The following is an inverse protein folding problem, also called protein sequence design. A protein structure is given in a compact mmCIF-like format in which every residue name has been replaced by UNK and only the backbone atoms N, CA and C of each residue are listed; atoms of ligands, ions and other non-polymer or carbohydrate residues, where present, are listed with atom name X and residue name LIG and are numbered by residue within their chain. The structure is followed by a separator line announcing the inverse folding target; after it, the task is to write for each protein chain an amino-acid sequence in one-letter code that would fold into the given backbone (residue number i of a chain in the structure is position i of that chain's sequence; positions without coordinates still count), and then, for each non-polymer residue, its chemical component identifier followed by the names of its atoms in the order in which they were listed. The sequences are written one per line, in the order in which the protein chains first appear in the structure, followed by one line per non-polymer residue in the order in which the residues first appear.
data_IF_174393905441
#
_entry.id   IF_174393905441
#
_cell.length_a   1.000
_cell.length_b   1.000
_cell.length_c   1.000
_cell.angle_alpha   90.00
_cell.angle_beta   90.00
_cell.angle_gamma   90.00
#
_symmetry.space_group_name_H-M   'P 1'
#
loop_
_entity.id
_entity.type
_entity.pdbx_description
1 polymer ?
#
# COMPACT_ATOMS: atom_id res chain seq x y z
N UNK A 1 -40.29 11.09 13.40
CA UNK A 1 -40.24 11.09 12.25
C UNK A 1 -38.43 11.22 12.22
N UNK A 2 -37.52 10.09 12.20
CA UNK A 2 -35.88 10.20 12.65
C UNK A 2 -35.18 9.16 11.73
N UNK A 3 -35.56 9.19 10.29
CA UNK A 3 -34.88 8.25 9.73
C UNK A 3 -33.71 9.41 9.18
N UNK A 4 -33.62 10.21 9.69
CA UNK A 4 -32.17 11.20 8.71
C UNK A 4 -30.86 11.15 9.45
N UNK A 5 -30.94 10.89 10.62
CA UNK A 5 -29.57 10.46 11.65
C UNK A 5 -29.13 9.01 11.27
N UNK A 6 -29.93 8.04 10.83
CA UNK A 6 -29.56 6.47 10.94
C UNK A 6 -29.09 6.63 9.77
N UNK A 7 -29.87 7.61 8.43
CA UNK A 7 -29.42 7.08 7.52
C UNK A 7 -27.83 7.99 7.03
N UNK A 8 -27.73 9.08 8.23
CA UNK A 8 -26.09 9.71 8.25
C UNK A 8 -24.97 8.58 8.98
N UNK A 9 -25.58 8.07 9.68
CA UNK A 9 -24.56 7.35 10.51
C UNK A 9 -24.31 5.52 10.12
N UNK A 10 -25.52 5.07 9.18
CA UNK A 10 -25.06 3.86 8.38
C UNK A 10 -24.08 4.37 7.00
N UNK A 11 -24.09 5.55 6.40
CA UNK A 11 -23.40 5.79 5.68
C UNK A 11 -21.83 6.07 5.98
N UNK A 12 -21.63 6.87 7.06
CA UNK A 12 -20.64 7.02 7.67
C UNK A 12 -19.57 5.85 8.36
N UNK A 13 -20.52 4.38 8.41
CA UNK A 13 -20.09 3.23 8.79
C UNK A 13 -19.93 2.72 7.10
N UNK A 14 -20.51 2.83 6.49
CA UNK A 14 -19.95 2.38 5.12
C UNK A 14 -18.74 3.18 4.82
N UNK A 15 -18.47 4.05 4.53
CA UNK A 15 -17.37 4.92 4.44
C UNK A 15 -16.12 4.60 5.05
N UNK A 16 -16.54 4.62 6.25
CA UNK A 16 -15.37 3.82 7.14
C UNK A 16 -14.35 2.46 6.64
N UNK A 17 -15.78 1.92 6.57
CA UNK A 17 -15.23 0.22 6.54
C UNK A 17 -15.06 0.17 5.19
N UNK A 18 -14.99 1.15 4.17
CA UNK A 18 -14.50 0.70 2.91
C UNK A 18 -13.10 1.45 2.58
N UNK A 19 -13.03 2.53 3.16
CA UNK A 19 -11.38 2.96 3.74
C UNK A 19 -10.20 1.92 4.29
N UNK A 20 -11.01 1.41 4.95
CA UNK A 20 -10.21 0.05 5.95
C UNK A 20 -10.29 -0.89 4.94
N UNK A 21 -10.86 -1.43 3.98
CA UNK A 21 -10.94 -2.44 3.07
C UNK A 21 -9.94 -1.80 2.20
N UNK A 22 -9.87 -0.80 1.53
CA UNK A 22 -8.58 -0.28 0.95
C UNK A 22 -7.86 -0.20 1.23
N UNK A 23 -7.81 0.20 2.57
CA UNK A 23 -6.05 0.20 3.26
C UNK A 23 -5.40 -1.67 3.30
N UNK A 24 -6.46 -2.39 4.04
CA UNK A 24 -6.15 -4.00 3.68
C UNK A 24 -5.52 -4.17 2.56
N UNK A 25 -6.53 -4.21 1.82
CA UNK A 25 -6.42 -4.50 0.15
C UNK A 25 -4.74 -3.82 -0.36
N UNK A 26 -4.92 -2.43 -0.34
CA UNK A 26 -3.61 -1.85 -0.66
C UNK A 26 -2.20 -2.31 -0.02
N UNK A 27 -2.67 -2.53 1.35
CA UNK A 27 -0.98 -3.29 2.31
C UNK A 27 -0.74 -5.00 2.08
N UNK A 28 -2.16 -5.55 1.20
CA UNK A 28 -1.75 -6.99 1.36
C UNK A 28 -1.20 -7.69 0.63
N UNK A 29 -0.32 -6.98 -0.97
CA UNK A 29 0.89 -7.30 -1.50
C UNK A 29 1.72 -6.84 -0.99
N UNK A 30 2.22 -5.85 -0.06
CA UNK A 30 2.89 -5.90 1.26
C UNK A 30 4.19 -7.07 1.78
N UNK A 31 2.55 -7.91 2.07
CA UNK A 31 3.26 -8.98 2.71
C UNK A 31 3.07 -10.06 2.44
N UNK A 32 2.88 -10.03 0.83
CA UNK A 32 3.16 -11.18 -0.37
C UNK A 32 4.89 -11.38 -0.71
N UNK A 33 5.43 -10.24 -1.02
CA UNK A 33 6.56 -10.50 -1.07
C UNK A 33 7.50 -10.89 -0.06
N UNK A 34 7.30 -10.27 1.40
CA UNK A 34 7.93 -10.57 2.69
C UNK A 34 7.61 -12.30 2.77
N UNK A 35 6.69 -12.74 2.45
CA UNK A 35 6.25 -13.90 2.74
C UNK A 35 7.04 -15.06 1.69
N UNK A 36 7.28 -14.43 0.54
CA UNK A 36 8.26 -14.90 -0.21
C UNK A 36 10.01 -15.18 -0.19
N UNK A 37 10.20 -14.58 1.07
CA UNK A 37 11.80 -14.13 1.10
C UNK A 37 12.53 -13.21 0.76
N UNK A 38 11.79 -12.52 -0.60
CA UNK A 38 12.60 -11.20 -1.30
C UNK A 38 12.25 -10.60 -0.26
N UNK A 39 13.73 -9.83 -0.93
CA UNK A 39 14.27 -8.78 -0.27
C UNK A 39 13.85 -7.65 -0.60
N UNK A 40 13.40 -6.48 -0.12
CA UNK A 40 12.24 -5.28 -0.50
C UNK A 40 12.35 -4.03 -0.54
N UNK A 41 12.31 -2.86 -0.81
CA UNK A 41 12.38 -1.55 -0.27
C UNK A 41 10.77 -1.65 0.21
N UNK A 42 10.77 -1.34 1.83
CA UNK A 42 9.42 -0.90 2.28
C UNK A 42 8.15 -0.36 1.93
N UNK A 43 7.11 -0.77 1.11
CA UNK A 43 6.15 -0.01 0.07
C UNK A 43 5.65 0.72 1.14
N UNK A 44 4.98 2.27 0.83
CA UNK A 44 4.32 2.87 1.66
C UNK A 44 2.54 2.58 1.43
N UNK A 45 2.22 2.67 1.89
CA UNK A 45 0.71 2.33 2.15
C UNK A 45 0.20 3.36 0.83
N UNK A 46 -0.73 2.54 0.10
CA UNK A 46 -1.46 3.01 -0.98
C UNK A 46 -0.75 3.46 -2.14
N UNK A 47 0.42 4.28 -2.18
CA UNK A 47 1.66 4.24 -2.76
C UNK A 47 2.45 3.51 -3.75
N UNK A 48 2.89 2.80 -2.44
CA UNK A 48 3.57 1.66 -3.10
C UNK A 48 4.42 2.24 -3.22
N UNK A 49 5.67 1.79 -4.26
CA UNK A 49 6.66 1.68 -4.29
C UNK A 49 7.05 3.06 -5.50
N UNK A 50 5.65 4.13 -5.89
CA UNK A 50 5.66 4.49 -6.83
C UNK A 50 6.51 6.09 -6.87
N UNK A 51 6.24 6.23 -5.71
CA UNK A 51 6.79 8.18 -5.09
C UNK A 51 8.46 7.51 -5.38
N UNK A 52 8.86 6.55 -5.19
CA UNK A 52 10.63 6.43 -5.11
C UNK A 52 11.14 6.48 -6.67
N UNK A 53 10.11 5.46 -7.54
CA UNK A 53 10.08 5.94 -8.83
C UNK A 53 10.10 7.31 -9.88
N UNK A 54 9.02 8.23 -8.89
CA UNK A 54 9.20 9.41 -9.46
C UNK A 54 10.23 9.98 -9.60
N UNK A 55 11.33 9.89 -8.41
CA UNK A 55 12.70 10.25 -8.35
C UNK A 55 13.55 10.46 -8.79
N UNK A 56 13.37 9.03 -9.81
CA UNK A 56 14.52 8.70 -10.40
C UNK A 56 14.28 7.13 -10.58
N UNK A 57 13.55 6.43 -11.82
CA UNK A 57 13.92 4.88 -11.76
C UNK A 57 15.04 4.12 -11.93
N UNK A 58 16.33 4.99 -12.47
CA UNK A 58 17.31 4.23 -12.14
C UNK A 58 18.27 3.96 -11.29
N UNK A 59 17.82 5.57 -10.54
CA UNK A 59 18.70 5.66 -9.16
C UNK A 59 18.13 4.68 -8.32
N UNK A 60 16.41 4.98 -8.42
CA UNK A 60 16.18 3.46 -7.36
C UNK A 60 16.29 2.46 -7.60
N UNK A 61 16.32 1.95 -8.80
CA UNK A 61 17.03 0.52 -9.12
C UNK A 61 18.43 0.41 -8.94
N UNK A 62 19.29 1.09 -8.62
CA UNK A 62 20.52 0.69 -8.61
C UNK A 62 21.01 0.82 -6.95
N UNK A 63 20.28 1.90 -5.93
CA UNK A 63 20.11 1.89 -5.01
C UNK A 63 19.51 0.58 -4.41
N UNK A 64 18.31 0.34 -5.08
CA UNK A 64 17.46 -1.20 -4.43
C UNK A 64 18.42 -2.90 -4.82
N UNK A 65 19.19 -2.65 -5.70
CA UNK A 65 20.15 -3.51 -6.21
C UNK A 65 21.41 -4.01 -5.17
N UNK A 66 22.15 -2.81 -5.19
CA UNK A 66 23.38 -2.18 -3.89
C UNK A 66 22.87 -2.85 -2.41
N UNK A 67 21.10 -2.73 -2.14
CA UNK A 67 20.93 -2.37 -0.81
C UNK A 67 19.99 -4.20 -0.89
N UNK A 68 19.98 -4.83 -1.64
CA UNK A 68 19.04 -5.88 -1.25
C UNK A 68 19.77 -6.87 -2.30
N UNK A 69 20.58 -6.85 -3.09
CA UNK A 69 21.29 -7.91 -4.37
C UNK A 69 20.60 -7.83 -5.40
N UNK A 70 20.80 -8.97 -6.00
CA UNK A 70 20.59 -9.40 -7.54
C UNK A 70 19.18 -9.66 -7.88
N UNK A 71 18.47 -9.70 -6.59
CA UNK A 71 17.13 -9.99 -6.69
C UNK A 71 16.65 -9.48 -5.92
N UNK A 72 15.30 -8.69 -5.95
CA UNK A 72 14.87 -8.17 -5.21
C UNK A 72 13.10 -7.51 -5.92
N UNK A 73 12.25 -7.10 -4.84
CA UNK A 73 10.95 -7.20 -5.19
C UNK A 73 10.44 -5.75 -4.87
N UNK A 74 9.80 -5.34 -5.49
CA UNK A 74 9.47 -3.68 -5.64
C UNK A 74 7.98 -3.60 -4.39
#
# INVERSE_FOLDING_TARGET
MDLIPNFAMETWVLVATSLVLLYIYGTHSHKLFKKLGIPGPTPLPFLGTILFYLRGLWNFDRECNEKYGEMWGP
#
